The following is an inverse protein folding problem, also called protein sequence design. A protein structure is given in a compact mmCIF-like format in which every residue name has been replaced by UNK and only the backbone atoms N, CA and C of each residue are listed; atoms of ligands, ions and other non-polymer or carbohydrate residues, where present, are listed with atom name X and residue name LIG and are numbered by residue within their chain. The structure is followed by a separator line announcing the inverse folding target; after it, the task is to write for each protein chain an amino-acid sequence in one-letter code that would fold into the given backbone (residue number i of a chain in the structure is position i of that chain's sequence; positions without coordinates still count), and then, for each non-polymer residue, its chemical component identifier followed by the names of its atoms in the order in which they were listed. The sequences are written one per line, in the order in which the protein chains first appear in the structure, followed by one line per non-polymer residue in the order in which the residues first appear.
data_IF_738022532324
#
_entry.id   IF_738022532324
#
_cell.length_a   1.000
_cell.length_b   1.000
_cell.length_c   1.000
_cell.angle_alpha   90.00
_cell.angle_beta   90.00
_cell.angle_gamma   90.00
#
_symmetry.space_group_name_H-M   'P 1'
#
loop_
_entity.id
_entity.type
_entity.pdbx_description
1 polymer ?
#
# COMPACT_ATOMS: atom_id res chain seq x y z
N UNK A 1 10.24 58.96 -14.53
CA UNK A 1 10.92 57.63 -14.18
C UNK A 1 11.69 57.62 -13.82
N UNK A 2 12.72 57.52 -12.41
CA UNK A 2 13.61 57.38 -11.86
C UNK A 2 14.76 56.44 -12.30
N UNK A 3 16.08 56.82 -12.51
CA UNK A 3 17.36 55.41 -13.30
C UNK A 3 17.07 54.11 -11.83
N UNK A 4 16.39 54.42 -11.04
CA UNK A 4 16.43 53.42 -9.44
C UNK A 4 14.92 52.49 -9.61
N UNK A 5 13.89 53.02 -10.27
CA UNK A 5 12.67 52.02 -10.48
C UNK A 5 12.68 51.88 -11.94
N UNK A 6 13.70 51.75 -12.59
CA UNK A 6 14.12 51.17 -13.90
C UNK A 6 14.93 50.14 -13.91
N UNK A 7 15.80 50.04 -13.20
CA UNK A 7 16.93 49.15 -12.38
C UNK A 7 16.22 48.19 -11.29
N UNK A 8 15.50 48.48 -10.70
CA UNK A 8 14.60 47.93 -9.76
C UNK A 8 14.10 46.70 -10.58
N UNK A 9 12.86 47.21 -11.40
CA UNK A 9 12.47 46.35 -12.56
C UNK A 9 12.86 45.43 -13.12
N UNK A 10 13.75 45.91 -13.72
CA UNK A 10 14.70 44.89 -14.33
C UNK A 10 15.73 43.82 -13.35
N UNK A 11 15.56 44.53 -12.80
CA UNK A 11 16.08 43.27 -11.61
C UNK A 11 15.62 42.06 -10.94
N UNK A 12 13.77 42.51 -10.99
CA UNK A 12 12.85 41.66 -10.64
C UNK A 12 12.24 40.52 -12.17
N UNK A 13 12.50 41.17 -12.94
CA UNK A 13 12.21 40.02 -14.46
C UNK A 13 13.18 39.59 -14.47
N UNK A 14 14.89 40.03 -14.30
CA UNK A 14 15.31 39.03 -14.11
C UNK A 14 15.51 37.74 -13.40
N UNK A 15 15.06 38.21 -12.06
CA UNK A 15 15.12 37.04 -11.14
C UNK A 15 13.62 36.10 -11.50
N UNK A 16 12.54 36.66 -11.72
CA UNK A 16 11.47 36.19 -12.50
C UNK A 16 11.59 35.07 -13.70
N UNK A 17 12.47 35.82 -14.95
CA UNK A 17 12.71 34.41 -15.54
C UNK A 17 13.58 33.76 -15.08
N UNK A 18 14.49 33.88 -14.55
CA UNK A 18 15.35 32.90 -13.80
C UNK A 18 14.75 32.40 -13.15
N UNK A 19 13.63 32.33 -12.20
CA UNK A 19 12.82 31.25 -11.61
C UNK A 19 12.07 30.47 -12.36
N UNK A 20 11.42 31.05 -13.53
CA UNK A 20 10.57 30.18 -14.54
C UNK A 20 11.60 28.94 -14.43
N UNK A 21 13.02 29.50 -15.35
CA UNK A 21 13.89 28.44 -16.11
C UNK A 21 14.21 27.51 -15.37
N UNK A 22 14.35 27.80 -14.12
CA UNK A 22 14.71 26.71 -12.92
C UNK A 22 13.06 25.78 -12.72
N UNK A 23 12.40 26.52 -12.54
CA UNK A 23 11.02 25.31 -12.59
C UNK A 23 10.57 24.46 -13.19
N UNK A 24 11.07 25.11 -14.71
CA UNK A 24 10.71 24.15 -15.88
C UNK A 24 11.85 23.24 -15.67
N UNK A 25 12.96 23.17 -15.80
CA UNK A 25 14.18 22.25 -15.67
C UNK A 25 13.82 20.97 -14.27
N UNK A 26 13.67 21.44 -13.15
CA UNK A 26 13.18 21.11 -12.21
C UNK A 26 11.57 19.82 -12.60
N UNK A 27 10.39 20.49 -13.52
CA UNK A 27 9.53 20.09 -13.63
C UNK A 27 9.98 18.71 -14.24
N UNK A 28 10.69 19.29 -15.37
CA UNK A 28 11.21 17.71 -16.55
C UNK A 28 11.86 17.08 -15.83
N UNK A 29 12.82 17.16 -14.60
CA UNK A 29 13.60 16.28 -14.17
C UNK A 29 13.14 15.39 -12.86
N UNK A 30 11.67 15.81 -12.41
CA UNK A 30 11.13 15.08 -11.55
C UNK A 30 9.86 14.35 -12.03
N UNK A 31 9.55 14.61 -13.49
CA UNK A 31 8.75 14.01 -13.75
C UNK A 31 6.89 14.68 -14.11
N UNK A 32 7.17 15.63 -13.43
CA UNK A 32 6.18 16.32 -12.96
C UNK A 32 5.32 17.17 -14.60
N UNK A 33 5.37 17.14 -15.36
CA UNK A 33 4.65 17.65 -16.80
C UNK A 33 3.84 16.09 -16.93
N UNK A 34 3.21 16.06 -16.37
CA UNK A 34 2.02 14.69 -16.90
C UNK A 34 0.65 15.57 -16.57
N UNK A 35 -0.04 16.12 -17.37
CA UNK A 35 -1.20 16.14 -17.46
C UNK A 35 -1.98 16.10 -16.46
N UNK A 36 -3.05 17.26 -15.53
CA UNK A 36 -4.01 16.03 -14.69
C UNK A 36 -5.35 16.14 -15.74
N UNK A 37 -4.75 14.84 -16.23
CA UNK A 37 -6.49 14.02 -17.04
C UNK A 37 -7.34 13.88 -15.70
N UNK A 38 -8.73 13.85 -15.74
CA UNK A 38 -10.09 13.94 -14.88
C UNK A 38 -10.07 12.18 -15.12
N UNK A 39 -9.57 11.60 -15.24
CA UNK A 39 -9.28 9.82 -15.82
C UNK A 39 -9.76 9.29 -14.07
N UNK A 40 -11.49 9.23 -14.01
CA UNK A 40 -11.69 7.96 -13.48
C UNK A 40 -11.15 6.90 -12.56
N UNK A 41 -11.43 7.60 -11.36
CA UNK A 41 -10.57 6.73 -10.27
C UNK A 41 -10.68 5.15 -10.81
N UNK A 42 -9.61 4.37 -10.76
CA UNK A 42 -9.05 3.42 -11.67
C UNK A 42 -9.64 2.66 -10.78
N UNK A 43 -10.63 1.71 -11.04
CA UNK A 43 -12.01 0.60 -10.83
C UNK A 43 -10.85 0.03 -9.61
N UNK A 44 -10.84 -0.21 -8.41
CA UNK A 44 -10.34 -0.48 -7.45
C UNK A 44 -10.39 -2.20 -7.74
N UNK A 45 -9.14 -2.66 -8.31
CA UNK A 45 -8.63 -3.91 -8.34
C UNK A 45 -8.65 -3.87 -7.12
N UNK A 46 -9.46 -4.27 -6.04
CA UNK A 46 -9.49 -4.96 -5.06
C UNK A 46 -8.34 -6.34 -5.08
N UNK A 47 -7.60 -5.44 -4.75
CA UNK A 47 -6.41 -6.94 -4.52
C UNK A 47 -6.91 -7.44 -3.44
N UNK A 48 -6.74 -8.64 -4.58
CA UNK A 48 -7.29 -9.91 -3.70
C UNK A 48 -6.72 -10.09 -2.50
N UNK A 49 -7.80 -9.81 -0.93
CA UNK A 49 -7.76 -10.04 0.36
C UNK A 49 -6.91 -10.81 0.64
N UNK A 50 -5.68 -10.52 0.72
CA UNK A 50 -4.50 -11.45 1.06
C UNK A 50 -4.72 -11.56 2.62
N UNK A 51 -6.17 -11.49 3.31
CA UNK A 51 -6.08 -11.68 4.69
C UNK A 51 -6.01 -13.22 4.96
N UNK A 52 -4.72 -13.15 5.51
CA UNK A 52 -4.52 -14.59 6.46
C UNK A 52 -3.04 -15.18 5.98
N UNK A 53 -2.18 -14.38 5.37
CA UNK A 53 -0.79 -15.45 5.36
C UNK A 53 0.19 -14.98 6.48
N UNK A 54 -0.84 -14.83 8.07
CA UNK A 54 -0.12 -15.12 9.20
C UNK A 54 0.03 -16.65 9.83
N UNK A 55 0.01 -17.52 9.28
CA UNK A 55 -0.13 -18.98 9.60
C UNK A 55 1.51 -19.11 9.48
N UNK A 56 2.02 -20.00 10.41
CA UNK A 56 3.32 -20.15 10.78
C UNK A 56 4.45 -20.38 9.80
N UNK A 57 4.96 -18.87 9.50
CA UNK A 57 5.79 -18.33 8.64
C UNK A 57 6.97 -18.91 8.18
N UNK A 58 7.24 -20.11 8.23
CA UNK A 58 8.68 -20.59 8.11
C UNK A 58 8.63 -21.73 6.83
N UNK A 59 7.73 -22.75 7.58
CA UNK A 59 7.87 -23.98 6.46
C UNK A 59 7.70 -23.79 5.29
N UNK A 60 6.27 -23.21 5.06
CA UNK A 60 6.02 -23.19 3.96
C UNK A 60 6.67 -22.80 3.18
N UNK A 61 6.91 -21.35 3.09
CA UNK A 61 7.48 -20.73 2.40
C UNK A 61 9.05 -20.95 2.00
N UNK A 62 9.53 -22.11 2.67
CA UNK A 62 10.92 -22.45 2.21
C UNK A 62 10.65 -23.23 1.36
N UNK A 63 9.58 -24.32 1.46
CA UNK A 63 9.17 -25.16 0.21
C UNK A 63 8.79 -24.67 -0.87
N UNK A 64 8.38 -23.13 -0.92
CA UNK A 64 7.85 -22.83 -2.23
C UNK A 64 9.21 -22.20 -3.03
N UNK A 65 9.89 -21.38 -1.95
CA UNK A 65 11.16 -21.25 -2.64
C UNK A 65 12.04 -22.01 -3.38
N UNK A 66 12.33 -23.50 -2.94
CA UNK A 66 12.73 -24.88 -3.58
C UNK A 66 11.65 -25.22 -4.29
N UNK A 67 10.27 -25.27 -4.42
CA UNK A 67 9.87 -25.88 -5.88
C UNK A 67 9.99 -24.92 -6.60
N UNK A 68 10.20 -23.18 -6.54
CA UNK A 68 10.32 -22.60 -7.39
C UNK A 68 12.17 -22.48 -8.03
N UNK A 69 12.72 -22.30 -7.57
CA UNK A 69 14.04 -22.88 -7.86
C UNK A 69 14.17 -23.99 -8.33
N UNK A 70 13.20 -25.83 -8.31
CA UNK A 70 14.02 -26.88 -9.09
C UNK A 70 13.26 -26.71 -10.06
N UNK A 71 12.05 -25.94 -10.23
CA UNK A 71 11.33 -25.62 -11.58
C UNK A 71 11.94 -24.90 -12.81
N UNK A 72 13.07 -23.71 -12.38
CA UNK A 72 13.11 -22.83 -12.74
C UNK A 72 14.92 -23.31 -13.59
N UNK A 73 15.44 -24.15 -12.83
CA UNK A 73 16.79 -24.85 -13.14
C UNK A 73 16.26 -25.64 -14.51
N UNK A 74 14.83 -26.72 -14.16
CA UNK A 74 14.58 -27.59 -15.20
C UNK A 74 13.96 -26.88 -16.27
N UNK A 75 13.39 -25.67 -16.23
CA UNK A 75 12.20 -25.03 -17.51
C UNK A 75 13.55 -24.35 -18.37
N UNK A 76 14.94 -23.64 -17.77
CA UNK A 76 15.67 -23.03 -18.07
C UNK A 76 16.84 -23.23 -18.76
N UNK A 77 17.10 -24.30 -18.48
CA UNK A 77 18.64 -24.95 -18.20
C UNK A 77 19.98 -24.38 -17.77
N UNK A 78 19.70 -24.00 -16.62
CA UNK A 78 20.55 -23.02 -15.90
C UNK A 78 21.59 -23.83 -15.47
N UNK A 79 23.03 -23.76 -16.53
CA UNK A 79 24.34 -23.74 -15.80
C UNK A 79 24.62 -23.70 -14.38
N UNK A 80 25.08 -24.26 -13.56
CA UNK A 80 25.47 -24.78 -12.27
C UNK A 80 26.23 -23.12 -11.90
N UNK A 81 26.75 -22.88 -12.69
CA UNK A 81 27.96 -21.42 -12.51
C UNK A 81 26.97 -20.16 -13.11
N UNK A 82 25.40 -20.50 -13.54
CA UNK A 82 24.68 -19.59 -13.37
C UNK A 82 23.80 -19.56 -12.37
N UNK A 83 23.08 -20.77 -11.83
CA UNK A 83 22.35 -20.99 -10.70
C UNK A 83 22.35 -19.83 -10.01
N UNK A 84 23.38 -19.86 -9.27
CA UNK A 84 23.78 -19.32 -7.77
C UNK A 84 23.63 -17.35 -8.01
N UNK A 85 24.00 -17.19 -8.66
CA UNK A 85 23.78 -15.83 -9.34
C UNK A 85 22.42 -15.33 -9.36
N UNK A 86 22.24 -15.81 -10.54
CA UNK A 86 20.29 -15.82 -10.77
C UNK A 86 19.62 -15.57 -9.55
N UNK A 87 20.04 -16.79 -8.57
CA UNK A 87 19.07 -16.74 -7.40
C UNK A 87 19.35 -16.09 -6.56
N UNK A 88 20.44 -15.15 -6.61
CA UNK A 88 20.90 -14.29 -5.73
C UNK A 88 20.18 -13.06 -6.52
N UNK A 89 20.20 -12.59 -7.14
CA UNK A 89 19.70 -11.62 -7.85
C UNK A 89 17.94 -12.03 -7.73
N UNK A 90 17.35 -12.73 -7.66
CA UNK A 90 16.05 -12.96 -7.53
C UNK A 90 15.46 -12.49 -6.27
N UNK A 91 16.43 -13.10 -4.95
CA UNK A 91 16.57 -13.04 -3.52
C UNK A 91 16.30 -11.55 -3.23
N UNK A 92 17.63 -10.98 -3.98
CA UNK A 92 17.30 -9.49 -3.45
C UNK A 92 16.33 -8.69 -4.03
N UNK A 93 15.45 -8.99 -5.19
CA UNK A 93 14.61 -8.26 -6.02
C UNK A 93 13.19 -8.50 -4.95
N UNK A 94 12.75 -9.93 -4.59
CA UNK A 94 12.12 -9.94 -3.63
C UNK A 94 12.17 -9.55 -2.26
N UNK A 95 13.99 -9.46 -1.52
CA UNK A 95 13.67 -7.91 -0.77
C UNK A 95 13.55 -6.73 -0.51
N UNK A 96 13.69 -6.55 -1.72
CA UNK A 96 13.52 -5.01 -2.25
C UNK A 96 12.08 -4.87 -2.52
N UNK A 97 11.10 -5.40 -3.17
CA UNK A 97 9.82 -5.84 -3.23
C UNK A 97 9.29 -5.76 -1.99
N UNK A 98 9.26 -6.43 -1.03
CA UNK A 98 9.05 -6.50 -0.03
C UNK A 98 8.91 -5.55 1.26
N UNK A 99 10.54 -4.41 1.35
CA UNK A 99 10.86 -3.87 1.62
C UNK A 99 9.66 -2.60 0.88
N UNK A 100 9.66 -1.96 -0.03
CA UNK A 100 8.92 -1.34 -0.88
C UNK A 100 7.03 -1.63 -0.46
N UNK A 101 7.08 -2.65 -0.71
CA UNK A 101 5.60 -2.75 0.16
C UNK A 101 5.18 -2.34 1.21
N UNK A 102 6.16 -3.02 2.43
CA UNK A 102 6.30 -2.41 3.54
C UNK A 102 5.94 -0.81 3.35
N UNK A 103 6.96 -0.21 2.69
CA UNK A 103 7.01 1.68 3.45
C UNK A 103 5.32 1.84 2.40
N UNK A 104 5.54 1.51 1.50
CA UNK A 104 3.43 1.71 0.42
C UNK A 104 2.70 1.56 1.23
N UNK A 105 2.35 0.24 2.04
CA UNK A 105 1.76 0.16 3.34
C UNK A 105 1.83 1.06 4.22
N UNK A 106 2.99 1.17 5.07
CA UNK A 106 3.05 2.33 5.54
C UNK A 106 2.52 3.67 5.45
N UNK A 107 2.97 4.68 4.45
CA UNK A 107 3.18 5.61 4.06
C UNK A 107 1.11 5.58 3.94
N UNK A 108 0.39 4.63 2.88
CA UNK A 108 -0.81 4.60 3.02
C UNK A 108 -1.61 4.34 4.82
N UNK A 109 -1.32 3.68 5.14
CA UNK A 109 -1.74 4.03 6.98
C UNK A 109 -1.50 5.70 7.72
N UNK A 110 -0.60 5.79 7.26
CA UNK A 110 -0.06 7.50 7.69
C UNK A 110 -1.00 8.22 7.21
N UNK A 111 -1.62 8.21 6.05
CA UNK A 111 -2.19 9.23 5.38
C UNK A 111 -4.00 9.18 5.32
N UNK A 112 -3.84 7.93 5.37
CA UNK A 112 -5.54 7.42 6.19
C UNK A 112 -5.63 7.85 7.51
N UNK A 113 -4.45 7.22 8.40
CA UNK A 113 -4.97 8.01 9.38
C UNK A 113 -4.71 9.90 9.61
N UNK A 114 -4.28 10.75 9.04
CA UNK A 114 -4.65 12.14 8.97
C UNK A 114 -5.72 12.45 8.73
N UNK A 115 -5.86 11.85 7.22
CA UNK A 115 -7.67 11.49 6.49
C UNK A 115 -8.46 11.73 7.55
N UNK A 116 -8.59 10.64 8.39
CA UNK A 116 -9.41 9.95 9.36
C UNK A 116 -9.49 11.26 10.50
N UNK A 117 -7.99 11.55 11.53
CA UNK A 117 -8.11 12.54 12.07
C UNK A 117 -9.06 14.04 11.49
N UNK A 118 -8.52 14.59 10.13
CA UNK A 118 -9.03 15.90 9.76
C UNK A 118 -10.54 15.41 9.56
N UNK A 119 -11.41 14.29 9.02
CA UNK A 119 -12.65 14.09 9.38
C UNK A 119 -12.94 14.34 10.31
N UNK A 120 -12.51 13.52 11.71
CA UNK A 120 -13.16 13.83 12.98
C UNK A 120 -12.86 15.19 13.54
N UNK A 121 -12.03 16.00 12.94
CA UNK A 121 -11.72 17.41 13.07
C UNK A 121 -13.62 18.31 12.81
N UNK A 122 -13.64 17.80 11.19
CA UNK A 122 -14.56 18.18 11.23
C UNK A 122 -16.33 17.76 11.26
N UNK A 123 -15.94 16.98 11.66
CA UNK A 123 -17.39 15.71 12.68
C UNK A 123 -17.69 16.87 13.89
N UNK A 124 -16.63 17.29 14.37
CA UNK A 124 -16.68 18.32 15.70
C UNK A 124 -17.30 19.33 15.86
N UNK A 125 -17.51 19.80 14.80
CA UNK A 125 -17.81 21.02 14.09
C UNK A 125 -19.38 21.10 14.15
N UNK A 126 -19.76 19.66 13.75
CA UNK A 126 -21.33 19.86 13.10
C UNK A 126 -22.02 18.91 14.41
N UNK A 127 -21.37 18.26 15.58
CA UNK A 127 -22.19 17.10 16.64
C UNK A 127 -21.47 17.26 17.66
N UNK A 128 -22.20 17.57 18.54
CA UNK A 128 -22.10 17.91 19.83
C UNK A 128 -21.20 16.66 20.88
N UNK A 129 -21.24 16.74 21.87
CA UNK A 129 -20.05 15.87 22.46
C UNK A 129 -20.64 14.54 22.59
N UNK A 130 -21.80 14.35 22.71
CA UNK A 130 -22.20 13.15 23.30
C UNK A 130 -22.64 12.05 21.94
N UNK A 131 -23.12 12.81 20.84
CA UNK A 131 -23.25 12.43 19.58
C UNK A 131 -21.95 12.12 19.21
N UNK A 132 -20.91 12.18 18.81
CA UNK A 132 -19.59 12.09 18.57
C UNK A 132 -18.84 11.16 19.77
N UNK A 133 -19.35 10.97 21.06
CA UNK A 133 -19.04 9.83 21.61
C UNK A 133 -19.69 8.27 20.98
N UNK A 134 -20.63 8.41 20.82
CA UNK A 134 -21.77 7.62 20.08
C UNK A 134 -20.97 7.04 18.68
N UNK A 135 -20.93 8.36 17.85
CA UNK A 135 -20.31 7.92 16.57
C UNK A 135 -18.71 7.20 16.46
N UNK A 136 -18.02 7.55 17.61
CA UNK A 136 -16.38 6.82 18.24
C UNK A 136 -16.58 5.31 18.31
N UNK A 137 -18.13 5.28 19.37
CA UNK A 137 -18.38 3.51 19.82
C UNK A 137 -18.57 2.97 18.33
N UNK A 138 -19.40 3.51 17.38
CA UNK A 138 -19.84 2.58 16.08
C UNK A 138 -18.87 2.57 15.55
N UNK A 139 -18.09 3.00 14.85
CA UNK A 139 -16.90 3.83 13.62
C UNK A 139 -15.46 3.74 13.89
N UNK A 140 -15.07 3.48 15.83
CA UNK A 140 -13.72 3.67 15.60
C UNK A 140 -13.38 2.09 14.97
N UNK A 141 -12.27 2.02 14.55
CA UNK A 141 -11.10 1.18 14.24
C UNK A 141 -11.35 0.04 15.06
N UNK A 142 -11.26 0.44 16.24
CA UNK A 142 -11.06 -0.93 17.38
C UNK A 142 -12.08 -1.66 17.16
N UNK A 143 -13.84 -0.68 16.86
CA UNK A 143 -14.95 -1.47 17.51
C UNK A 143 -14.87 -1.99 15.78
N UNK A 144 -14.72 -1.68 15.21
CA UNK A 144 -14.16 -2.96 13.88
C UNK A 144 -13.68 -3.82 14.17
N UNK A 145 -12.58 -3.73 14.79
CA UNK A 145 -11.24 -4.92 15.01
C UNK A 145 -12.15 -6.25 15.79
N UNK A 146 -12.75 -5.75 17.02
CA UNK A 146 -13.27 -6.27 17.80
C UNK A 146 -14.36 -7.22 17.31
N UNK A 147 -15.07 -6.46 16.81
CA UNK A 147 -16.51 -7.37 15.86
C UNK A 147 -15.29 -8.31 14.89
N UNK A 148 -14.29 -8.56 14.08
CA UNK A 148 -13.81 -8.91 13.49
C UNK A 148 -12.94 -9.69 13.89
N UNK A 149 -12.96 -9.99 15.61
CA UNK A 149 -12.13 -10.69 16.40
C UNK A 149 -13.43 -12.00 16.84
N UNK A 150 -14.18 -11.21 17.44
CA UNK A 150 -15.58 -12.24 17.66
C UNK A 150 -16.09 -12.73 16.77
N UNK A 151 -15.82 -12.42 15.08
CA UNK A 151 -16.00 -13.52 14.06
C UNK A 151 -15.18 -14.71 14.11
N UNK A 152 -14.33 -14.27 14.39
CA UNK A 152 -13.32 -15.64 13.66
C UNK A 152 -13.23 -16.18 14.74
N UNK A 153 -13.28 -15.99 16.17
CA UNK A 153 -13.66 -17.04 17.45
C UNK A 153 -15.04 -16.99 17.49
N UNK A 154 -15.64 -17.54 16.85
CA UNK A 154 -16.88 -18.32 16.86
C UNK A 154 -16.72 -20.10 17.16
N UNK A 155 -16.94 -20.56 17.91
CA UNK A 155 -16.89 -21.79 18.04
C UNK A 155 -17.40 -22.48 16.32
N UNK A 156 -15.97 -22.99 15.99
CA UNK A 156 -15.78 -23.65 14.36
C UNK A 156 -17.40 -24.77 14.86
N UNK A 157 -18.02 -24.64 13.90
CA UNK A 157 -19.62 -24.96 14.17
C UNK A 157 -19.29 -26.88 13.67
N UNK A 158 -18.41 -27.63 14.26
CA UNK A 158 -19.23 -29.13 15.01
C UNK A 158 -20.42 -29.23 13.98
N UNK A 159 -20.81 -29.25 12.69
CA UNK A 159 -21.64 -29.17 11.79
C UNK A 159 -21.00 -29.90 10.57
N UNK A 160 -21.03 -31.54 10.76
CA UNK A 160 -20.78 -31.64 9.40
C UNK A 160 -19.89 -33.25 9.11
N UNK A 161 -19.05 -33.75 10.22
CA UNK A 161 -18.64 -35.31 10.34
C UNK A 161 -20.26 -36.02 10.64
N UNK A 162 -20.98 -36.10 10.30
CA UNK A 162 -22.18 -36.90 10.37
C UNK A 162 -22.20 -37.29 8.94
N UNK A 163 -21.70 -37.73 8.34
CA UNK A 163 -22.04 -38.34 6.97
C UNK A 163 -21.41 -40.33 7.26
N UNK A 164 -22.51 -40.78 8.16
CA UNK A 164 -22.29 -42.15 8.53
C UNK A 164 -22.80 -43.15 7.26
N UNK A 165 -22.00 -43.93 6.65
CA UNK A 165 -22.17 -44.84 5.61
C UNK A 165 -23.32 -45.90 6.29
N UNK A 166 -24.26 -46.08 5.54
CA UNK A 166 -24.97 -46.92 6.34
C UNK A 166 -24.06 -48.34 4.91
N UNK A 167 -23.94 -49.15 5.90
CA UNK A 167 -23.12 -50.72 5.03
C UNK A 167 -24.47 -50.91 3.98
N UNK A 168 -23.82 -51.82 2.76
CA UNK A 168 -24.11 -52.48 2.57
C UNK A 168 -24.11 -54.25 2.11
N UNK A 169 -23.98 -55.17 2.80
CA UNK A 169 -23.77 -56.35 2.65
C UNK A 169 -23.37 -56.65 1.13
#
# INVERSE_FOLDING_TARGET
MSNTTLKAALSFLGLFVAGLVSGYFIAVVTGASGTPSPETPPAVQTEPDFRGYDGPQGEGLQRRIREMQDHMTEHLQLTEAQQQPLFEIIRLNHSERRNLMQQSRQQFRDAMAAHDAAFHYELATVLDQQQLAVWDSLYSREAQLRRQQQRGTGPASESGRERGGPGRN
#
